data_IF_685817265422
#
_entry.id   IF_685817265422
#
_cell.length_a   1.000
_cell.length_b   1.000
_cell.length_c   1.000
_cell.angle_alpha   90.00
_cell.angle_beta   90.00
_cell.angle_gamma   90.00
#
_symmetry.space_group_name_H-M   'P 1'
#
loop_
_entity.id
_entity.type
_entity.pdbx_description
1 polymer ?
#
# COMPACT_ATOMS: atom_id res chain seq x y z
N UNK A 1 -10.06 23.54 -3.42
CA UNK A 1 -9.25 22.34 -4.28
C UNK A 1 -10.20 21.51 -4.49
N UNK A 2 -10.53 21.04 -5.61
CA UNK A 2 -11.35 20.07 -6.17
C UNK A 2 -10.57 18.54 -6.33
N UNK A 3 -9.09 18.32 -6.03
CA UNK A 3 -8.43 17.43 -6.09
C UNK A 3 -8.65 16.42 -5.92
N UNK A 4 -8.89 14.96 -5.47
CA UNK A 4 -9.22 13.95 -5.04
C UNK A 4 -7.73 13.67 -4.84
N UNK A 5 -7.57 12.95 -3.41
CA UNK A 5 -6.15 12.23 -3.37
C UNK A 5 -5.87 11.17 -4.73
N UNK A 6 -4.65 10.90 -4.81
CA UNK A 6 -4.40 9.91 -5.72
C UNK A 6 -4.95 8.50 -5.04
N UNK A 7 -5.13 7.59 -5.98
CA UNK A 7 -5.70 6.51 -5.18
C UNK A 7 -5.42 5.32 -6.13
N UNK A 8 -5.02 3.80 -5.23
CA UNK A 8 -4.76 3.02 -6.25
C UNK A 8 -6.12 1.40 -6.32
N UNK A 9 -6.69 1.07 -7.37
CA UNK A 9 -7.72 0.38 -7.46
C UNK A 9 -6.96 -0.92 -8.06
N UNK A 10 -7.77 -1.94 -7.80
CA UNK A 10 -7.65 -3.24 -8.64
C UNK A 10 -8.64 -3.10 -10.20
N UNK A 11 -7.75 -3.52 -11.20
CA UNK A 11 -8.27 -3.52 -12.65
C UNK A 11 -9.96 -4.10 -12.71
N UNK A 12 -9.65 -5.26 -11.85
CA UNK A 12 -11.21 -6.32 -11.66
C UNK A 12 -12.76 -5.42 -11.15
N UNK A 13 -12.78 -4.12 -11.02
CA UNK A 13 -14.10 -3.98 -10.76
C UNK A 13 -15.10 -3.62 -11.17
N UNK A 14 -16.56 -4.35 -10.57
CA UNK A 14 -16.66 -4.25 -9.27
C UNK A 14 -16.23 -5.74 -8.37
N UNK A 15 -15.58 -6.22 -9.13
CA UNK A 15 -15.63 -7.75 -8.15
C UNK A 15 -14.80 -7.53 -6.88
N UNK A 16 -13.35 -6.58 -7.85
CA UNK A 16 -12.53 -6.18 -6.44
C UNK A 16 -12.86 -4.83 -6.28
N UNK A 17 -13.05 -4.64 -4.96
CA UNK A 17 -13.31 -2.84 -4.27
C UNK A 17 -11.98 -2.71 -3.56
N UNK A 18 -10.68 -3.65 -3.60
CA UNK A 18 -9.83 -3.11 -2.92
C UNK A 18 -9.05 -1.66 -3.48
N UNK A 19 -8.65 -0.76 -2.47
CA UNK A 19 -8.13 0.58 -2.48
C UNK A 19 -7.24 0.72 -1.66
N UNK A 20 -6.24 1.54 -2.14
CA UNK A 20 -5.48 2.39 -1.32
C UNK A 20 -4.97 3.12 -2.00
N UNK A 21 -4.42 4.45 -0.86
CA UNK A 21 -3.91 5.92 -1.11
C UNK A 21 -2.55 6.33 -1.36
N UNK A 22 -1.71 4.41 -1.77
CA UNK A 22 -0.14 4.60 -1.83
C UNK A 22 0.39 4.01 -2.75
N UNK A 23 1.22 3.91 -3.40
CA UNK A 23 1.76 3.16 -4.97
C UNK A 23 1.71 1.78 -4.12
N UNK A 24 0.77 0.55 -4.77
CA UNK A 24 0.97 -0.58 -4.50
C UNK A 24 2.65 -1.24 -4.94
N UNK A 25 3.15 -2.18 -4.15
CA UNK A 25 4.66 -2.43 -4.11
C UNK A 25 4.09 -4.18 -4.04
N UNK A 26 4.96 -4.99 -5.01
CA UNK A 26 4.60 -6.59 -4.96
C UNK A 26 5.89 -6.75 -3.50
N UNK A 27 5.52 -7.16 -2.69
CA UNK A 27 6.50 -7.70 -1.85
C UNK A 27 5.45 -8.40 -0.77
N UNK A 28 5.87 -9.00 0.41
CA UNK A 28 5.07 -9.41 1.87
C UNK A 28 5.67 -9.10 2.98
N UNK A 29 4.61 -8.42 3.71
CA UNK A 29 4.94 -8.66 5.14
C UNK A 29 5.56 -9.13 5.81
N UNK A 30 6.64 -8.32 6.68
CA UNK A 30 7.44 -9.45 7.19
C UNK A 30 6.79 -9.78 8.68
N UNK A 31 5.16 -8.87 8.75
CA UNK A 31 4.83 -9.59 10.26
C UNK A 31 3.83 -10.46 9.72
N UNK A 32 2.79 -10.21 9.12
CA UNK A 32 1.46 -10.86 8.42
C UNK A 32 1.91 -12.14 7.12
N UNK A 33 2.70 -11.37 6.48
CA UNK A 33 2.71 -12.84 4.94
C UNK A 33 1.98 -12.15 4.09
N UNK A 34 1.20 -10.65 4.36
CA UNK A 34 0.34 -10.19 3.53
C UNK A 34 0.98 -9.78 1.92
N UNK A 35 0.84 -10.04 0.96
CA UNK A 35 1.48 -10.16 -0.82
C UNK A 35 1.04 -8.66 -1.33
N UNK A 36 1.07 -7.13 -0.43
CA UNK A 36 1.11 -6.26 -0.97
C UNK A 36 1.71 -4.85 0.15
N UNK A 37 2.65 -3.95 -0.53
CA UNK A 37 2.79 -2.99 0.16
C UNK A 37 2.47 -1.94 -0.59
N UNK A 38 2.84 -0.70 0.30
CA UNK A 38 2.40 0.38 0.01
C UNK A 38 3.67 1.06 0.28
N UNK A 39 4.17 2.19 -1.12
CA UNK A 39 5.65 2.90 -1.22
C UNK A 39 4.80 4.26 -0.62
N UNK A 40 6.07 4.62 0.95
CA UNK A 40 5.74 5.83 1.69
C UNK A 40 6.99 6.45 1.48
N UNK A 41 6.89 7.70 0.80
CA UNK A 41 7.96 8.67 0.70
C UNK A 41 8.23 9.22 2.53
N UNK A 42 9.09 9.23 3.45
CA UNK A 42 9.36 9.56 4.70
C UNK A 42 10.16 10.60 4.40
N UNK A 43 10.41 11.41 5.51
CA UNK A 43 11.36 12.29 5.81
C UNK A 43 12.63 11.56 5.93
N UNK A 44 12.47 10.52 6.29
CA UNK A 44 14.10 9.76 6.43
C UNK A 44 13.92 8.73 5.52
N UNK A 45 13.53 8.90 4.22
CA UNK A 45 13.49 8.19 3.54
C UNK A 45 12.12 6.81 3.21
N UNK A 46 12.49 5.91 1.77
CA UNK A 46 11.19 5.54 1.60
C UNK A 46 11.34 4.53 2.17
N UNK A 47 9.93 4.55 2.82
CA UNK A 47 9.93 3.04 3.63
C UNK A 47 8.30 2.48 2.93
N UNK A 48 8.14 1.05 3.53
CA UNK A 48 6.59 -0.14 3.02
C UNK A 48 5.95 -0.21 3.78
N UNK A 49 4.62 0.03 3.70
CA UNK A 49 3.64 -0.08 4.80
C UNK A 49 3.32 -1.40 3.69
N UNK A 50 2.45 -2.36 4.94
CA UNK A 50 1.22 -3.35 4.46
C UNK A 50 0.08 -3.00 4.04
N UNK A 51 -0.42 -3.59 3.03
CA UNK A 51 -1.83 -3.26 2.56
C UNK A 51 -2.38 -3.25 3.14
N UNK A 52 -2.50 -4.63 3.63
CA UNK A 52 -3.63 -5.25 4.87
C UNK A 52 -3.65 -3.57 6.13
N UNK A 53 -5.29 -3.23 6.24
CA UNK A 53 -5.03 -1.89 7.24
C UNK A 53 -5.23 -2.56 8.54
N UNK A 54 -5.66 -4.17 8.60
CA UNK A 54 -5.69 -4.25 10.29
C UNK A 54 -3.73 -4.52 10.63
N UNK A 55 -3.07 -4.50 9.47
CA UNK A 55 -1.74 -4.75 10.20
C UNK A 55 -0.84 -3.48 10.20
N UNK A 56 -0.79 -2.49 8.37
CA UNK A 56 -0.13 -1.15 8.64
C UNK A 56 1.23 -1.54 9.11
N UNK A 57 1.87 -2.62 9.08
CA UNK A 57 3.93 -2.49 9.40
C UNK A 57 4.03 -2.04 8.94
N UNK A 58 5.14 -0.85 8.88
CA UNK A 58 6.48 -0.54 8.51
C UNK A 58 7.80 -0.64 7.95
N UNK A 59 7.96 -1.16 7.30
CA UNK A 59 9.37 -2.07 6.78
C UNK A 59 10.01 -1.41 5.33
N UNK A 60 11.21 -2.01 5.53
CA UNK A 60 11.90 -1.55 3.86
C UNK A 60 11.93 -2.67 3.15
N UNK A 61 12.22 -2.57 1.85
CA UNK A 61 12.34 -3.43 0.87
C UNK A 61 13.54 -4.33 0.80
N UNK A 62 13.24 -5.57 1.42
CA UNK A 62 14.41 -6.61 1.01
C UNK A 62 14.93 -6.34 0.07
#
# INVERSE_FOLDING_TARGET
>A
SRFGKKFYSCDAYPKCKFVVNHEPVAGRCEKCQFGLLLKRNMAAGIKYQCADKKCSHMQKLL
#
